data_IF_669634873759
#
_entry.id   IF_669634873759
#
_cell.length_a   1.000
_cell.length_b   1.000
_cell.length_c   1.000
_cell.angle_alpha   90.00
_cell.angle_beta   90.00
_cell.angle_gamma   90.00
#
_symmetry.space_group_name_H-M   'P 1'
#
loop_
_entity.id
_entity.type
_entity.pdbx_description
1 polymer ?
#
# COMPACT_ATOMS: atom_id res chain seq x y z
N UNK A 1 -8.44 -35.03 -24.81
CA UNK A 1 -9.23 -35.71 -23.60
C UNK A 1 -9.29 -35.40 -22.48
N UNK A 2 -8.37 -35.58 -21.52
CA UNK A 2 -8.78 -35.01 -20.04
C UNK A 2 -8.82 -33.62 -19.52
N UNK A 3 -8.51 -32.49 -20.35
CA UNK A 3 -9.17 -31.59 -20.77
C UNK A 3 -10.23 -31.29 -20.75
N UNK A 4 -10.87 -32.39 -22.43
CA UNK A 4 -12.40 -32.35 -22.70
C UNK A 4 -13.36 -32.71 -21.77
N UNK A 5 -13.57 -33.47 -21.12
CA UNK A 5 -13.90 -34.40 -19.79
C UNK A 5 -13.94 -33.40 -18.76
N UNK A 6 -13.29 -32.52 -18.29
CA UNK A 6 -13.15 -31.41 -17.34
C UNK A 6 -14.14 -29.71 -17.79
N UNK A 7 -14.27 -29.73 -19.32
CA UNK A 7 -14.56 -28.73 -19.33
C UNK A 7 -16.29 -28.90 -19.74
N UNK A 8 -16.28 -30.66 -19.94
CA UNK A 8 -18.19 -31.36 -20.44
C UNK A 8 -18.40 -30.99 -19.00
N UNK A 9 -18.03 -31.32 -17.89
CA UNK A 9 -18.17 -31.61 -16.46
C UNK A 9 -18.71 -30.61 -16.37
N UNK A 10 -17.90 -29.11 -16.26
CA UNK A 10 -18.04 -27.67 -16.27
C UNK A 10 -19.48 -27.05 -16.83
N UNK A 11 -19.30 -27.34 -17.97
CA UNK A 11 -20.43 -26.86 -18.72
C UNK A 11 -21.74 -27.46 -17.82
N UNK A 12 -21.69 -28.77 -17.90
CA UNK A 12 -23.01 -29.19 -17.21
C UNK A 12 -23.42 -28.70 -16.09
N UNK A 13 -22.39 -28.96 -15.17
CA UNK A 13 -22.89 -28.12 -14.30
C UNK A 13 -23.42 -26.75 -13.75
N UNK A 14 -22.37 -25.74 -14.64
CA UNK A 14 -22.83 -24.51 -15.05
C UNK A 14 -24.59 -24.33 -15.92
N UNK A 15 -24.81 -25.44 -16.34
CA UNK A 15 -26.27 -25.20 -17.09
C UNK A 15 -27.09 -26.22 -16.31
N UNK A 16 -26.52 -26.91 -15.10
CA UNK A 16 -27.49 -26.75 -14.41
C UNK A 16 -27.85 -26.12 -13.44
N UNK A 17 -26.99 -25.03 -12.70
CA UNK A 17 -27.21 -23.66 -12.44
C UNK A 17 -28.14 -23.19 -12.94
N UNK A 18 -28.26 -22.78 -13.89
CA UNK A 18 -29.25 -21.88 -14.75
C UNK A 18 -30.47 -22.33 -15.27
N UNK A 19 -30.62 -23.89 -15.24
CA UNK A 19 -31.63 -24.40 -15.33
C UNK A 19 -32.53 -24.34 -13.87
N UNK A 20 -32.68 -23.27 -12.84
CA UNK A 20 -33.62 -23.05 -11.60
C UNK A 20 -33.54 -22.21 -11.06
N UNK A 21 -34.18 -21.50 -11.00
CA UNK A 21 -34.06 -19.97 -9.67
C UNK A 21 -33.91 -20.26 -7.90
N UNK A 22 -32.45 -20.34 -7.98
CA UNK A 22 -31.44 -20.83 -6.86
C UNK A 22 -32.13 -19.79 -5.28
N UNK A 23 -33.38 -19.33 -6.10
CA UNK A 23 -34.02 -18.47 -4.54
C UNK A 23 -34.63 -19.59 -4.14
N UNK A 24 -35.18 -20.45 -4.88
CA UNK A 24 -36.46 -21.60 -4.60
C UNK A 24 -35.95 -22.87 -4.11
N UNK A 25 -34.85 -23.08 -4.49
CA UNK A 25 -33.90 -23.81 -3.42
C UNK A 25 -32.30 -23.69 -3.37
N UNK A 26 -32.18 -22.82 -2.33
CA UNK A 26 -30.35 -22.26 -2.15
C UNK A 26 -29.64 -23.39 -1.22
N UNK A 27 -30.35 -24.56 -1.10
CA UNK A 27 -29.47 -25.82 -0.42
C UNK A 27 -28.75 -25.93 -1.54
N UNK A 28 -29.66 -26.92 -3.37
CA UNK A 28 -29.06 -27.30 -4.69
C UNK A 28 -28.16 -26.52 -4.65
N UNK A 29 -28.42 -24.60 -4.92
CA UNK A 29 -27.62 -23.92 -5.25
C UNK A 29 -25.91 -23.49 -4.80
N UNK A 30 -26.26 -24.18 -3.39
CA UNK A 30 -25.02 -23.89 -3.05
C UNK A 30 -24.29 -25.25 -2.86
N UNK A 31 -24.99 -26.79 -3.02
CA UNK A 31 -23.94 -27.57 -4.01
C UNK A 31 -23.22 -27.48 -5.18
N UNK A 32 -24.75 -27.12 -5.88
CA UNK A 32 -23.73 -26.75 -7.44
C UNK A 32 -22.74 -24.82 -7.76
N UNK A 33 -22.57 -24.37 -6.93
CA UNK A 33 -21.75 -23.57 -6.90
C UNK A 33 -20.43 -24.05 -6.33
N UNK A 34 -20.58 -24.71 -5.54
CA UNK A 34 -19.37 -25.70 -4.89
C UNK A 34 -18.69 -26.87 -5.42
N UNK A 35 -19.68 -27.81 -6.32
CA UNK A 35 -19.43 -28.39 -7.33
C UNK A 35 -18.41 -27.77 -8.64
N UNK A 36 -19.69 -26.59 -8.86
CA UNK A 36 -18.49 -25.54 -10.02
C UNK A 36 -16.93 -24.80 -9.97
N UNK A 37 -16.67 -24.65 -8.47
CA UNK A 37 -15.50 -24.26 -8.51
C UNK A 37 -14.74 -25.30 -8.25
N UNK A 38 -15.23 -26.75 -7.90
CA UNK A 38 -14.61 -28.01 -7.93
C UNK A 38 -14.23 -28.30 -9.44
N UNK A 39 -14.62 -27.52 -10.34
CA UNK A 39 -14.91 -28.12 -12.29
C UNK A 39 -13.61 -26.59 -12.41
N UNK A 40 -13.90 -25.81 -12.24
CA UNK A 40 -12.91 -24.41 -12.51
C UNK A 40 -11.72 -24.74 -12.21
N UNK A 41 -11.48 -25.03 -10.55
CA UNK A 41 -10.08 -25.65 -10.38
C UNK A 41 -9.35 -26.67 -11.23
N UNK A 42 -10.33 -27.54 -11.34
CA UNK A 42 -10.12 -28.66 -12.06
C UNK A 42 -9.43 -28.17 -13.51
N UNK A 43 -9.90 -27.28 -14.27
CA UNK A 43 -9.80 -27.27 -15.97
C UNK A 43 -8.61 -26.14 -15.24
N UNK A 44 -8.32 -25.42 -14.59
CA UNK A 44 -7.28 -24.29 -14.13
C UNK A 44 -5.49 -25.32 -13.95
N UNK A 45 -6.21 -26.38 -13.29
CA UNK A 45 -5.21 -26.95 -13.34
C UNK A 45 -4.33 -27.90 -14.29
N UNK A 46 -5.51 -28.65 -15.43
CA UNK A 46 -5.31 -29.21 -16.68
C UNK A 46 -4.42 -27.97 -17.16
N UNK A 47 -4.93 -26.95 -16.98
CA UNK A 47 -4.04 -26.30 -18.27
C UNK A 47 -2.46 -25.65 -17.69
N UNK A 48 -2.69 -25.05 -16.49
CA UNK A 48 -1.10 -25.56 -15.39
C UNK A 48 -0.02 -26.57 -15.81
N UNK A 49 -0.88 -28.09 -16.09
CA UNK A 49 -0.32 -29.26 -16.57
C UNK A 49 0.88 -28.88 -18.03
N UNK A 50 -0.16 -28.93 -18.78
CA UNK A 50 -0.26 -27.76 -19.92
C UNK A 50 0.95 -26.82 -19.95
N UNK A 51 0.71 -25.84 -19.71
CA UNK A 51 1.66 -24.49 -19.47
C UNK A 51 3.14 -25.48 -19.22
N UNK A 52 3.14 -26.10 -18.42
CA UNK A 52 4.20 -26.59 -17.36
C UNK A 52 4.92 -27.99 -18.26
N UNK A 53 4.29 -28.60 -19.30
CA UNK A 53 4.41 -29.38 -20.35
C UNK A 53 5.30 -28.85 -21.39
N UNK A 54 4.64 -27.77 -21.71
CA UNK A 54 5.18 -26.94 -23.17
C UNK A 54 6.47 -25.93 -22.47
N UNK A 55 6.06 -25.02 -21.64
CA UNK A 55 7.43 -24.26 -21.11
C UNK A 55 7.83 -24.77 -19.59
N UNK A 56 8.61 -26.10 -20.03
CA UNK A 56 9.65 -26.36 -18.83
C UNK A 56 10.90 -25.65 -18.28
N UNK A 57 10.89 -24.43 -18.84
CA UNK A 57 11.40 -23.21 -17.92
C UNK A 57 10.64 -22.48 -17.34
N UNK A 58 11.28 -21.68 -16.28
CA UNK A 58 10.85 -20.48 -15.59
C UNK A 58 10.85 -19.12 -16.34
N UNK A 59 11.82 -18.79 -17.24
CA UNK A 59 11.95 -18.03 -17.90
C UNK A 59 10.62 -17.89 -18.97
N UNK A 60 10.26 -18.49 -19.19
CA UNK A 60 9.24 -19.04 -20.63
C UNK A 60 7.92 -18.82 -20.04
N UNK A 61 7.45 -18.27 -18.81
CA UNK A 61 6.36 -18.06 -17.84
C UNK A 61 6.25 -17.02 -17.25
N UNK A 62 5.06 -16.42 -17.03
CA UNK A 62 4.96 -15.21 -16.43
C UNK A 62 5.35 -15.50 -15.03
N UNK A 63 6.32 -14.97 -14.67
CA UNK A 63 6.72 -14.40 -13.23
C UNK A 63 5.60 -14.30 -11.94
N UNK A 64 5.78 -14.73 -10.62
CA UNK A 64 5.23 -15.07 -10.03
C UNK A 64 6.00 -14.00 -8.74
N UNK A 65 7.04 -13.78 -8.84
CA UNK A 65 7.98 -13.08 -7.51
C UNK A 65 7.50 -12.28 -6.50
N UNK A 66 6.69 -12.23 -7.37
CA UNK A 66 5.28 -11.03 -6.22
C UNK A 66 4.39 -11.91 -4.79
N UNK A 67 4.46 -13.19 -5.49
CA UNK A 67 4.22 -13.82 -3.95
C UNK A 67 4.32 -13.71 -2.75
N UNK A 68 5.98 -13.39 -2.93
CA UNK A 68 6.46 -13.15 -1.50
C UNK A 68 6.18 -11.93 -1.07
N UNK A 69 5.46 -10.91 -1.11
CA UNK A 69 4.84 -10.26 -0.76
C UNK A 69 3.29 -10.13 -0.19
N UNK A 70 2.71 -11.69 -0.43
CA UNK A 70 1.32 -11.59 0.25
C UNK A 70 1.87 -12.35 2.02
N UNK A 71 0.79 -12.46 2.87
CA UNK A 71 0.97 -13.63 3.35
C UNK A 71 0.34 -14.80 3.16
N UNK A 72 1.42 -15.92 3.49
CA UNK A 72 0.99 -17.22 3.18
C UNK A 72 -0.67 -17.73 3.30
N UNK A 73 -1.30 -17.42 4.38
CA UNK A 73 -2.72 -17.75 4.24
C UNK A 73 -3.75 -17.08 3.24
N UNK A 74 -2.99 -16.65 2.42
CA UNK A 74 -3.55 -16.32 0.89
C UNK A 74 -3.16 -17.13 -0.40
N UNK A 75 -1.72 -17.79 -0.09
CA UNK A 75 -1.06 -18.48 -1.10
C UNK A 75 -1.95 -20.34 -0.51
N UNK A 76 -3.29 -20.54 -1.19
CA UNK A 76 -3.43 -21.92 -1.10
C UNK A 76 -3.69 -22.36 -2.82
N UNK A 77 -3.65 -23.90 -2.01
CA UNK A 77 -4.13 -24.53 -3.49
C UNK A 77 -5.62 -24.33 -3.95
N UNK A 78 -6.62 -23.54 -3.63
CA UNK A 78 -7.56 -23.42 -4.04
C UNK A 78 -7.78 -21.77 -4.46
N UNK A 79 -6.82 -20.85 -4.51
CA UNK A 79 -6.56 -20.04 -4.90
C UNK A 79 -7.02 -19.67 -6.25
N UNK A 80 -6.48 -20.38 -7.13
CA UNK A 80 -6.95 -20.18 -8.64
C UNK A 80 -8.03 -20.01 -9.08
N UNK A 81 -8.82 -21.00 -8.71
CA UNK A 81 -10.59 -21.27 -9.00
C UNK A 81 -11.16 -19.78 -8.32
N UNK A 82 -10.75 -19.51 -7.04
CA UNK A 82 -11.01 -18.03 -6.41
C UNK A 82 -11.18 -16.74 -6.96
N UNK A 83 -9.71 -17.07 -7.96
CA UNK A 83 -9.18 -15.89 -8.81
C UNK A 83 -10.47 -15.60 -10.00
N UNK A 84 -10.69 -16.97 -10.83
CA UNK A 84 -11.78 -16.93 -11.64
C UNK A 84 -12.84 -16.66 -11.37
N UNK A 85 -13.53 -17.38 -10.23
CA UNK A 85 -15.26 -16.42 -9.80
C UNK A 85 -14.82 -14.90 -9.39
N UNK A 86 -13.80 -14.44 -9.19
CA UNK A 86 -13.52 -12.92 -8.50
C UNK A 86 -13.32 -12.51 -10.03
N UNK A 87 -13.08 -13.12 -11.01
CA UNK A 87 -12.82 -12.28 -11.89
C UNK A 87 -13.84 -12.31 -12.71
N UNK A 88 -14.68 -13.22 -13.17
CA UNK A 88 -16.39 -13.17 -13.46
C UNK A 88 -17.28 -12.27 -12.32
N UNK A 89 -16.58 -12.44 -11.23
CA UNK A 89 -17.64 -11.39 -10.49
C UNK A 89 -17.59 -10.05 -10.75
N UNK A 90 -15.76 -9.30 -11.28
CA UNK A 90 -15.90 -8.27 -11.62
C UNK A 90 -16.68 -7.72 -12.60
N UNK A 91 -16.05 -8.95 -13.65
CA UNK A 91 -16.62 -9.20 -15.40
C UNK A 91 -17.87 -8.53 -15.26
N UNK A 92 -19.17 -9.23 -14.26
CA UNK A 92 -20.14 -9.44 -14.56
C UNK A 92 -20.71 -7.56 -13.50
N UNK A 93 -19.51 -6.61 -13.34
CA UNK A 93 -20.25 -5.35 -12.72
C UNK A 93 -20.06 -5.61 -11.39
N UNK A 94 -19.51 -6.33 -10.12
CA UNK A 94 -19.44 -6.50 -9.15
C UNK A 94 -18.26 -6.16 -8.28
N UNK A 95 -18.38 -4.95 -7.40
CA UNK A 95 -17.20 -4.86 -6.81
C UNK A 95 -16.97 -5.44 -5.47
N UNK A 96 -15.34 -5.06 -5.45
CA UNK A 96 -14.41 -5.58 -4.16
C UNK A 96 -15.14 -4.82 -2.70
N UNK A 97 -15.68 -5.57 -2.04
CA UNK A 97 -16.19 -4.43 -0.70
C UNK A 97 -14.91 -3.78 -0.05
N UNK A 98 -15.29 -2.64 -0.08
CA UNK A 98 -14.41 -1.17 0.47
C UNK A 98 -13.71 -1.02 -0.72
N UNK A 99 -13.37 -1.66 -1.70
CA UNK A 99 -12.59 -1.02 -2.69
C UNK A 99 -13.09 -0.68 -4.33
N UNK A 100 -13.97 -0.10 -4.25
CA UNK A 100 -14.81 0.14 -5.61
C UNK A 100 -13.70 1.11 -6.63
N UNK A 101 -12.62 1.72 -6.32
CA UNK A 101 -11.79 2.55 -7.21
C UNK A 101 -11.19 1.26 -7.96
N UNK A 102 -10.26 0.46 -7.02
CA UNK A 102 -9.60 -0.81 -7.08
C UNK A 102 -10.17 -2.02 -8.49
N UNK A 103 -11.46 -1.69 -7.90
CA UNK A 103 -12.52 -2.88 -8.61
C UNK A 103 -12.78 -1.92 -10.43
N UNK A 104 -12.92 -0.60 -10.61
CA UNK A 104 -12.88 0.04 -11.21
C UNK A 104 -12.01 -0.42 -12.79
N UNK A 105 -10.13 -0.11 -11.81
CA UNK A 105 -8.93 -0.55 -12.88
C UNK A 105 -8.83 -1.85 -13.06
N UNK A 106 -9.40 -2.84 -12.17
CA UNK A 106 -9.06 -4.17 -12.51
C UNK A 106 -10.39 -4.68 -13.29
N UNK A 107 -11.46 -4.35 -13.37
CA UNK A 107 -12.49 -4.67 -14.48
C UNK A 107 -12.19 -5.00 -15.69
N UNK A 108 -11.73 -3.66 -16.79
CA UNK A 108 -11.23 -4.73 -18.21
C UNK A 108 -10.00 -5.60 -17.99
N UNK A 109 -9.11 -5.62 -17.40
CA UNK A 109 -8.50 -6.92 -17.06
C UNK A 109 -9.49 -8.45 -16.73
N UNK A 110 -10.43 -8.35 -15.69
CA UNK A 110 -11.14 -9.07 -15.72
C UNK A 110 -11.85 -9.35 -16.64
N UNK A 111 -12.18 -8.57 -17.60
CA UNK A 111 -12.93 -9.02 -18.92
C UNK A 111 -11.96 -9.68 -19.86
N UNK A 112 -11.10 -9.12 -20.08
CA UNK A 112 -9.72 -9.64 -21.04
C UNK A 112 -9.67 -11.18 -20.59
N UNK A 113 -9.17 -11.01 -19.34
CA UNK A 113 -9.08 -12.54 -18.53
C UNK A 113 -10.16 -13.90 -19.10
N UNK A 114 -11.75 -13.54 -18.71
CA UNK A 114 -12.59 -14.31 -19.24
C UNK A 114 -12.82 -14.71 -20.02
N UNK A 115 -12.99 -13.88 -21.47
CA UNK A 115 -13.06 -13.74 -22.55
C UNK A 115 -11.96 -14.70 -23.29
N UNK A 116 -10.33 -14.54 -22.58
CA UNK A 116 -9.33 -15.01 -23.19
C UNK A 116 -9.41 -16.53 -22.88
N UNK A 117 -10.20 -16.86 -21.13
CA UNK A 117 -9.75 -18.59 -21.27
C UNK A 117 -11.32 -18.81 -21.81
N UNK A 118 -12.49 -18.34 -22.24
CA UNK A 118 -13.61 -19.10 -22.71
C UNK A 118 -13.01 -19.29 -24.30
N UNK A 119 -12.50 -18.28 -25.04
CA UNK A 119 -11.47 -18.55 -26.20
C UNK A 119 -10.40 -19.95 -25.64
N UNK A 120 -9.78 -20.02 -24.79
CA UNK A 120 -8.92 -20.97 -24.60
C UNK A 120 -9.56 -22.27 -24.66
N UNK A 121 -10.46 -21.99 -23.84
CA UNK A 121 -11.23 -23.33 -23.28
C UNK A 121 -11.93 -23.93 -24.33
N UNK A 122 -12.19 -23.22 -25.66
CA UNK A 122 -13.01 -23.82 -27.05
C UNK A 122 -11.56 -24.50 -27.89
N UNK A 123 -10.69 -23.76 -27.71
CA UNK A 123 -9.69 -24.14 -28.27
C UNK A 123 -9.00 -25.78 -27.94
N UNK A 124 -9.06 -25.86 -26.53
CA UNK A 124 -8.40 -26.88 -26.03
C UNK A 124 -9.27 -27.79 -26.61
N UNK A 125 -10.74 -27.45 -26.43
CA UNK A 125 -11.60 -28.71 -26.73
C UNK A 125 -11.72 -29.00 -27.89
N UNK A 126 -11.85 -28.74 -28.95
CA UNK A 126 -11.32 -28.64 -30.09
C UNK A 126 -10.10 -29.49 -30.48
N UNK A 127 -9.03 -29.13 -29.92
CA UNK A 127 -7.75 -29.85 -30.04
C UNK A 127 -8.15 -30.95 -29.43
N UNK A 128 -8.54 -31.19 -28.21
CA UNK A 128 -8.91 -32.85 -27.51
C UNK A 128 -9.88 -33.40 -28.25
N UNK A 129 -10.61 -33.40 -29.51
CA UNK A 129 -11.14 -33.89 -30.33
C UNK A 129 -10.81 -34.53 -31.66
N UNK A 130 -9.17 -33.89 -31.82
CA UNK A 130 -8.45 -34.51 -33.28
C UNK A 130 -7.54 -34.93 -32.85
N UNK A 131 -6.19 -34.25 -32.38
CA UNK A 131 -5.11 -34.77 -31.82
C UNK A 131 -4.37 -33.83 -30.85
N UNK A 132 -5.41 -34.58 -29.54
CA UNK A 132 -4.63 -34.32 -28.67
C UNK A 132 -3.16 -34.21 -28.17
N UNK A 133 -2.14 -34.54 -28.72
CA UNK A 133 -0.61 -34.88 -29.16
C UNK A 133 -0.19 -33.52 -29.51
N UNK A 134 -0.47 -33.10 -30.31
CA UNK A 134 -0.03 -32.01 -31.38
C UNK A 134 -1.04 -30.21 -30.53
N UNK A 135 0.38 -29.38 -30.16
CA UNK A 135 -0.26 -27.75 -29.63
C UNK A 135 0.48 -27.21 -31.10
N UNK A 136 -0.95 -26.64 -31.63
CA UNK A 136 -0.55 -25.50 -32.80
C UNK A 136 0.37 -24.36 -32.08
N UNK A 137 1.36 -23.20 -32.64
CA UNK A 137 1.48 -22.24 -32.08
C UNK A 137 0.67 -21.48 -31.65
N UNK A 138 -0.41 -21.58 -32.50
CA UNK A 138 -1.63 -20.01 -31.78
C UNK A 138 -2.33 -20.35 -30.30
N UNK A 139 -2.07 -22.11 -30.22
CA UNK A 139 -2.64 -22.57 -28.51
C UNK A 139 -1.49 -22.14 -27.87
N UNK A 140 -0.07 -22.43 -28.09
CA UNK A 140 1.14 -22.23 -27.19
C UNK A 140 1.08 -20.27 -26.81
N UNK A 141 0.86 -20.26 -27.76
CA UNK A 141 0.43 -18.46 -27.68
C UNK A 141 -0.70 -18.19 -27.02
N UNK A 142 -1.69 -18.76 -27.45
CA UNK A 142 -3.02 -18.55 -26.11
C UNK A 142 -2.73 -19.09 -24.89
N UNK A 143 -2.33 -19.74 -24.54
CA UNK A 143 -1.39 -20.65 -23.15
C UNK A 143 -0.40 -19.55 -22.25
N UNK A 144 0.36 -18.46 -23.42
CA UNK A 144 1.47 -17.76 -22.45
C UNK A 144 0.60 -16.29 -22.26
N UNK A 145 -0.67 -16.09 -23.05
CA UNK A 145 -1.26 -14.75 -23.11
C UNK A 145 -2.15 -15.28 -21.83
N UNK A 146 -3.06 -16.16 -21.38
CA UNK A 146 -3.73 -16.88 -20.20
C UNK A 146 -2.69 -17.02 -19.13
N UNK A 147 -1.16 -17.09 -19.24
CA UNK A 147 -0.01 -17.49 -18.47
C UNK A 147 0.06 -15.30 -17.31
N UNK A 148 0.14 -15.16 -18.69
CA UNK A 148 0.48 -13.51 -18.39
C UNK A 148 -0.57 -13.01 -17.93
N UNK A 149 -2.06 -12.94 -18.65
CA UNK A 149 -3.31 -12.31 -18.08
C UNK A 149 -3.85 -12.70 -16.36
N UNK A 150 -3.13 -14.05 -16.18
CA UNK A 150 -3.71 -14.45 -15.05
C UNK A 150 -3.00 -14.12 -13.93
N UNK A 151 -2.00 -13.62 -14.05
CA UNK A 151 -0.50 -13.47 -13.19
C UNK A 151 -0.32 -12.01 -13.08
N UNK A 152 -0.47 -10.89 -13.91
CA UNK A 152 -1.30 -9.79 -13.56
C UNK A 152 -2.39 -9.90 -13.07
N UNK A 153 -3.82 -9.87 -13.25
CA UNK A 153 -4.81 -10.47 -12.62
C UNK A 153 -4.57 -11.24 -10.83
N UNK A 154 -4.02 -11.95 -10.67
CA UNK A 154 -3.49 -12.53 -9.58
C UNK A 154 -2.87 -11.42 -8.45
N UNK A 155 -1.76 -10.71 -9.08
CA UNK A 155 -1.05 -9.51 -8.79
C UNK A 155 -2.19 -8.24 -8.41
N UNK A 156 -3.02 -8.00 -8.64
CA UNK A 156 -3.95 -6.68 -8.74
C UNK A 156 -5.01 -7.27 -8.17
N UNK A 157 -5.67 -7.94 -7.98
CA UNK A 157 -6.94 -8.32 -7.69
C UNK A 157 -5.96 -8.63 -5.42
N UNK A 158 -5.34 -9.97 -5.37
CA UNK A 158 -4.68 -9.70 -4.22
C UNK A 158 -3.80 -8.50 -3.44
N UNK A 159 -3.72 -7.64 -4.55
CA UNK A 159 -2.95 -5.86 -4.10
C UNK A 159 -4.20 -5.10 -3.68
N UNK A 160 -5.38 -5.75 -4.38
CA UNK A 160 -6.81 -4.42 -3.90
C UNK A 160 -6.96 -5.27 -2.61
N UNK A 161 -6.93 -6.84 -1.97
CA UNK A 161 -8.04 -7.25 -1.02
C UNK A 161 -7.22 -7.27 0.33
N UNK A 162 -5.42 -6.73 0.09
CA UNK A 162 -4.32 -7.12 0.98
C UNK A 162 -3.88 -5.90 0.89
N UNK A 163 -2.94 -4.67 2.05
CA UNK A 163 -2.63 -3.98 1.70
C UNK A 163 -1.30 -4.09 1.52
N UNK A 164 -0.96 -4.50 0.40
CA UNK A 164 0.56 -4.54 -0.05
C UNK A 164 1.18 -3.09 0.33
N UNK A 165 2.27 -3.20 1.03
CA UNK A 165 3.27 -2.37 1.30
C UNK A 165 4.16 -1.56 0.48
N UNK A 166 4.24 -0.77 -0.13
CA UNK A 166 4.50 -0.26 -1.55
C UNK A 166 6.70 0.07 -0.76
N UNK A 167 6.94 -0.06 -1.87
CA UNK A 167 8.85 -0.24 -1.70
C UNK A 167 9.00 0.62 -0.95
N UNK A 168 8.32 1.89 -0.87
CA UNK A 168 9.18 3.30 0.16
C UNK A 168 8.24 3.01 1.22
N UNK A 169 7.40 2.19 1.84
CA UNK A 169 7.29 1.43 3.11
C UNK A 169 7.89 0.48 3.80
N UNK A 170 8.51 -0.27 2.71
CA UNK A 170 9.49 -1.15 3.07
C UNK A 170 10.63 -0.44 3.45
N UNK A 171 11.15 0.45 2.70
CA UNK A 171 12.26 0.93 2.48
C UNK A 171 11.89 1.83 3.93
N UNK A 172 11.07 2.54 4.28
CA UNK A 172 11.00 3.07 5.53
C UNK A 172 10.72 1.98 6.81
N UNK A 173 10.46 1.18 6.80
CA UNK A 173 10.68 0.07 7.51
C UNK A 173 11.98 -0.66 8.05
N UNK A 174 12.41 -0.67 6.85
CA UNK A 174 14.17 -0.94 6.85
C UNK A 174 15.28 0.08 7.64
N UNK A 175 14.59 1.16 7.54
CA UNK A 175 15.51 2.26 8.17
C UNK A 175 15.28 2.69 9.42
N UNK A 176 14.28 2.48 9.84
CA UNK A 176 13.26 2.40 11.14
C UNK A 176 14.26 0.82 12.26
N UNK A 177 14.22 -0.02 11.09
CA UNK A 177 15.03 -1.35 12.37
C UNK A 177 16.29 -0.71 12.05
N UNK A 178 17.23 -0.57 11.32
CA UNK A 178 18.65 -0.54 11.12
C UNK A 178 19.28 0.99 11.76
N UNK A 179 18.60 1.41 12.21
CA UNK A 179 18.40 2.95 12.45
C UNK A 179 18.21 2.81 14.42
N UNK A 180 17.09 1.56 14.67
CA UNK A 180 17.34 1.35 16.30
C UNK A 180 18.57 0.37 16.48
N UNK A 181 19.54 -0.55 15.18
CA UNK A 181 20.47 -1.28 15.68
C UNK A 181 21.76 -0.14 16.10
N UNK A 182 21.77 0.58 15.03
CA UNK A 182 22.83 2.05 14.80
C UNK A 182 22.67 2.71 16.20
N UNK A 183 21.48 2.74 17.23
CA UNK A 183 21.22 3.63 18.30
C UNK A 183 21.75 2.23 19.68
N UNK A 184 21.77 1.15 19.45
CA UNK A 184 21.60 -0.08 20.75
C UNK A 184 20.54 0.40 21.51
N UNK A 185 19.16 0.11 20.59
CA UNK A 185 17.73 -0.07 21.35
C UNK A 185 16.92 -1.17 21.12
N UNK A 186 17.89 -2.12 19.71
CA UNK A 186 17.86 -3.43 19.73
C UNK A 186 19.11 -3.97 19.13
N UNK A 187 19.42 -5.11 20.33
CA UNK A 187 20.84 -6.20 19.70
C UNK A 187 20.24 -6.38 18.11
N UNK A 188 21.53 -7.25 17.26
CA UNK A 188 21.38 -7.78 16.31
C UNK A 188 20.30 -9.16 16.56
N UNK A 189 20.82 -9.67 17.21
CA UNK A 189 20.89 -10.95 18.03
C UNK A 189 19.00 -10.98 18.36
N UNK A 190 18.37 -10.20 18.94
CA UNK A 190 17.08 -10.07 19.13
C UNK A 190 16.47 -9.50 17.48
N UNK A 191 16.70 -8.71 16.11
CA UNK A 191 16.39 -9.38 14.97
C UNK A 191 16.38 -10.23 14.27
N UNK A 192 17.56 -10.74 14.52
CA UNK A 192 17.64 -12.16 14.09
C UNK A 192 16.96 -13.24 14.69
N UNK A 193 16.52 -13.08 15.56
CA UNK A 193 16.18 -14.65 16.31
C UNK A 193 14.67 -14.46 16.48
N UNK A 194 13.71 -13.05 16.05
CA UNK A 194 12.36 -12.89 16.39
C UNK A 194 12.60 -12.32 17.38
N UNK A 195 13.41 -11.87 18.46
CA UNK A 195 12.28 -11.62 20.22
C UNK A 195 11.63 -10.39 19.71
N UNK A 196 10.21 -11.25 21.12
CA UNK A 196 9.26 -10.21 20.80
C UNK A 196 9.21 -9.05 21.54
N UNK A 197 10.06 -7.95 22.02
CA UNK A 197 10.38 -7.03 22.15
C UNK A 197 10.84 -6.50 21.13
N UNK A 198 10.97 -6.80 19.70
CA UNK A 198 11.10 -6.05 18.45
C UNK A 198 9.79 -5.41 18.46
N UNK A 199 9.04 -6.38 18.02
CA UNK A 199 7.76 -6.30 18.01
C UNK A 199 6.96 -4.74 18.79
N UNK A 200 7.29 -4.27 19.76
CA UNK A 200 7.16 -3.44 21.13
C UNK A 200 7.89 -2.27 20.83
N UNK A 201 9.35 -2.57 20.40
CA UNK A 201 9.86 -1.15 19.95
C UNK A 201 9.80 -0.51 18.33
N UNK A 202 9.86 -1.45 17.37
CA UNK A 202 9.66 -0.98 15.70
C UNK A 202 8.97 0.19 15.82
N UNK A 203 7.47 -0.32 16.05
CA UNK A 203 6.34 0.15 16.34
C UNK A 203 6.57 1.83 16.81
N UNK A 204 6.67 1.79 18.32
CA UNK A 204 6.68 3.36 19.05
C UNK A 204 8.32 4.00 18.02
N UNK A 205 9.00 3.25 18.02
CA UNK A 205 10.30 4.58 16.94
C UNK A 205 9.48 4.69 15.91
N UNK A 206 9.19 3.95 14.89
CA UNK A 206 8.64 4.20 13.67
C UNK A 206 7.00 5.03 13.53
N UNK A 207 6.76 5.56 14.99
CA UNK A 207 6.03 6.60 15.27
C UNK A 207 6.81 7.73 15.57
N UNK A 208 7.38 7.91 16.55
CA UNK A 208 8.87 9.09 16.39
C UNK A 208 9.75 9.55 15.79
N UNK A 209 9.76 8.87 15.07
CA UNK A 209 11.22 9.33 13.54
C UNK A 209 9.96 9.53 12.27
N UNK A 210 9.28 8.53 12.02
CA UNK A 210 8.08 8.98 10.97
C UNK A 210 7.47 10.94 11.26
N UNK A 211 7.35 11.48 12.52
CA UNK A 211 7.12 12.48 13.23
C UNK A 211 8.08 13.73 12.78
N UNK A 212 9.39 13.21 12.72
CA UNK A 212 11.23 13.69 12.75
C UNK A 212 11.20 13.71 11.43
N UNK A 213 11.69 12.27 10.54
CA UNK A 213 12.67 12.11 9.39
C UNK A 213 11.74 11.45 7.99
N UNK A 214 10.04 11.31 8.03
CA UNK A 214 9.76 10.87 7.19
C UNK A 214 8.82 12.23 6.81
N UNK A 215 8.74 12.93 6.33
CA UNK A 215 7.50 13.81 5.75
C UNK A 215 6.68 13.65 4.80
N UNK A 216 6.74 12.94 4.36
CA UNK A 216 5.76 12.07 2.87
C UNK A 216 5.39 10.73 3.46
N UNK A 217 5.27 10.80 4.66
CA UNK A 217 5.22 9.02 5.23
C UNK A 217 3.61 9.35 6.09
N UNK A 218 3.25 8.28 6.64
CA UNK A 218 1.61 7.88 7.04
C UNK A 218 1.50 8.96 8.03
N UNK A 219 2.38 9.21 8.75
CA UNK A 219 2.68 10.46 9.88
C UNK A 219 2.49 11.89 9.40
N UNK A 220 1.96 11.95 8.17
CA UNK A 220 2.20 13.64 7.33
C UNK A 220 1.36 14.53 7.70
N UNK A 221 1.63 15.10 9.39
CA UNK A 221 1.06 16.11 10.21
C UNK A 221 0.85 17.28 9.17
N UNK A 222 1.86 17.70 8.05
CA UNK A 222 1.70 18.76 7.11
C UNK A 222 0.46 18.73 6.46
N UNK A 223 0.17 17.55 6.22
CA UNK A 223 -1.16 17.76 4.91
C UNK A 223 -2.00 16.30 5.48
N UNK A 224 -2.81 16.84 6.12
CA UNK A 224 -3.56 16.21 7.17
C UNK A 224 -4.96 15.37 6.04
N UNK A 225 -4.53 15.50 5.15
CA UNK A 225 -5.56 15.00 3.70
C UNK A 225 -5.11 13.58 3.44
N UNK A 226 -3.42 13.59 3.86
CA UNK A 226 -3.07 12.24 3.42
C UNK A 226 -2.86 11.45 4.50
N UNK A 227 -2.89 12.19 5.59
CA UNK A 227 -2.75 11.32 7.16
C UNK A 227 -3.92 9.98 7.07
N UNK A 228 -3.50 8.85 7.70
CA UNK A 228 -4.08 8.05 7.82
C UNK A 228 -5.56 8.11 8.75
N UNK A 229 -6.82 7.15 8.08
CA UNK A 229 -7.94 7.83 8.81
C UNK A 229 -7.91 7.60 10.89
N UNK A 230 -6.99 6.67 10.77
CA UNK A 230 -7.08 6.30 12.53
C UNK A 230 -5.94 7.39 13.15
N UNK A 231 -5.64 8.14 12.31
CA UNK A 231 -4.79 9.53 13.31
C UNK A 231 -5.80 10.15 13.14
N UNK A 232 -6.61 10.63 12.12
CA UNK A 232 -7.00 11.77 12.10
C UNK A 232 -7.85 12.69 12.93
N UNK A 233 -8.50 11.74 14.31
CA UNK A 233 -9.08 12.14 15.11
C UNK A 233 -8.11 12.79 16.39
N UNK A 234 -6.77 12.17 16.40
CA UNK A 234 -5.61 12.69 17.28
C UNK A 234 -4.40 13.77 16.73
N UNK A 235 -5.02 14.35 15.99
CA UNK A 235 -4.23 15.38 15.02
C UNK A 235 -3.74 16.45 15.64
N UNK A 236 -4.37 16.65 16.31
CA UNK A 236 -3.94 17.91 17.27
C UNK A 236 -3.15 17.84 18.48
N UNK A 237 -3.11 16.52 18.98
CA UNK A 237 -2.36 15.88 20.34
C UNK A 237 -0.98 15.20 19.07
N UNK A 238 -1.03 14.54 18.27
CA UNK A 238 0.21 14.37 17.47
C UNK A 238 0.93 15.94 16.70
N UNK A 239 0.04 16.97 16.54
CA UNK A 239 0.96 18.37 16.38
C UNK A 239 1.48 18.57 17.51
N UNK A 240 0.82 18.51 18.54
CA UNK A 240 2.16 18.93 19.98
C UNK A 240 2.75 18.15 20.20
N UNK A 241 2.73 16.83 19.95
CA UNK A 241 3.99 16.22 19.84
C UNK A 241 5.05 16.01 19.48
N UNK A 242 5.09 16.19 17.90
CA UNK A 242 5.82 16.46 16.82
C UNK A 242 6.47 18.22 17.06
N UNK A 243 5.96 18.86 17.96
CA UNK A 243 6.50 20.35 17.72
C UNK A 243 7.22 19.87 19.32
N UNK A 244 7.13 19.43 20.24
CA UNK A 244 7.44 19.22 21.10
C UNK A 244 8.91 18.47 20.99
N UNK A 245 9.01 17.14 20.15
CA UNK A 245 10.06 16.62 19.43
C UNK A 245 11.23 17.06 18.78
N UNK A 246 10.62 18.24 18.17
CA UNK A 246 11.09 19.28 17.28
C UNK A 246 11.92 20.05 18.01
N UNK A 247 11.70 20.40 19.21
CA UNK A 247 12.41 21.17 19.89
C UNK A 247 13.77 20.48 20.99
N UNK A 248 13.22 19.26 21.56
CA UNK A 248 14.13 18.44 22.02
C UNK A 248 15.60 18.14 21.36
N UNK A 249 16.32 18.39 22.36
CA UNK A 249 18.08 18.08 22.11
C UNK A 249 18.41 16.56 21.34
N UNK A 250 19.32 16.35 20.93
CA UNK A 250 19.79 15.34 20.69
C UNK A 250 20.03 13.75 21.76
N UNK A 251 20.14 14.67 22.66
CA UNK A 251 20.09 14.19 24.42
C UNK A 251 18.79 13.90 24.83
N UNK A 252 17.79 14.65 24.97
CA UNK A 252 16.61 14.51 25.46
C UNK A 252 15.99 13.42 24.50
N UNK A 253 16.15 13.49 23.30
CA UNK A 253 15.42 12.48 21.96
C UNK A 253 16.10 11.19 22.23
N UNK A 254 17.34 10.93 23.25
CA UNK A 254 17.85 9.61 23.41
C UNK A 254 17.22 8.99 24.48
N UNK A 255 16.80 10.08 25.47
CA UNK A 255 16.37 9.67 26.66
C UNK A 255 14.94 8.92 26.16
N UNK A 256 14.27 10.30 25.47
CA UNK A 256 12.75 9.72 25.30
C UNK A 256 12.35 8.26 24.33
N UNK A 257 13.32 8.16 23.79
CA UNK A 257 13.76 6.91 22.52
C UNK A 257 13.99 5.45 23.55
N UNK A 258 14.82 5.58 24.23
CA UNK A 258 15.04 4.37 25.55
C UNK A 258 13.93 4.60 26.15
N UNK A 259 13.46 5.62 26.83
CA UNK A 259 12.23 5.13 27.71
C UNK A 259 10.69 4.65 26.81
N UNK A 260 10.61 4.85 25.56
CA UNK A 260 9.68 3.95 25.05
C UNK A 260 9.84 2.93 24.57
N UNK A 261 11.38 2.34 24.11
CA UNK A 261 11.79 1.24 24.46
C UNK A 261 11.23 -0.08 25.46
N UNK A 262 11.66 0.74 26.24
CA UNK A 262 11.89 -0.19 27.85
C UNK A 262 10.74 -0.64 28.08
N UNK A 263 9.51 -0.37 27.71
CA UNK A 263 7.95 -0.74 28.05
C UNK A 263 7.51 -0.27 29.00
N UNK A 264 8.14 0.44 29.58
CA UNK A 264 7.96 0.86 31.42
C UNK A 264 7.04 2.34 31.08
N UNK A 265 5.55 1.36 31.39
CA UNK A 265 4.65 2.67 31.97
C UNK A 265 5.04 3.40 33.44
N UNK A 266 5.23 4.43 33.10
CA UNK A 266 5.60 5.12 34.42
C UNK A 266 5.65 4.37 36.07
N UNK A 267 6.82 3.96 36.57
CA UNK A 267 7.02 3.32 37.77
C UNK A 267 8.13 3.93 38.31
N UNK A 268 9.42 4.12 37.96
CA UNK A 268 10.29 4.60 37.86
C UNK A 268 11.40 5.66 37.14
N UNK A 269 10.80 6.68 36.84
CA UNK A 269 11.51 7.67 36.64
C UNK A 269 11.32 8.66 38.05
N UNK A 270 13.03 8.91 38.36
CA UNK A 270 12.81 9.67 39.50
C UNK A 270 12.23 10.91 39.13
N UNK A 271 11.47 11.61 40.13
CA UNK A 271 10.57 12.73 40.41
C UNK A 271 10.83 13.93 39.93
N UNK A 272 12.67 14.02 39.96
CA UNK A 272 13.40 14.81 40.14
C UNK A 272 13.88 15.44 38.74
N UNK A 273 13.52 14.48 37.86
CA UNK A 273 13.98 14.34 36.52
C UNK A 273 12.86 14.76 35.24
N UNK A 274 11.26 14.42 35.91
CA UNK A 274 10.46 14.22 34.53
C UNK A 274 10.18 15.93 34.45
N UNK A 275 11.01 16.21 33.24
CA UNK A 275 10.94 17.79 32.67
C UNK A 275 9.01 17.87 32.32
N UNK A 276 8.76 18.98 33.20
CA UNK A 276 7.18 19.39 33.00
C UNK A 276 7.03 20.54 32.57
N UNK A 277 5.56 20.63 31.82
CA UNK A 277 5.00 21.61 31.46
C UNK A 277 5.03 22.84 31.82
N UNK A 278 5.69 22.76 32.90
CA UNK A 278 5.96 24.09 34.23
C UNK A 278 7.31 24.26 33.50
N UNK A 279 8.30 24.31 33.93
CA UNK A 279 9.77 24.87 33.96
C UNK A 279 9.62 24.57 32.22
N UNK A 280 8.84 24.24 31.28
CA UNK A 280 9.18 24.61 29.63
C UNK A 280 8.45 25.92 29.24
N UNK A 281 7.60 26.34 30.10
CA UNK A 281 7.20 27.89 30.55
C UNK A 281 8.02 28.66 31.33
N UNK A 282 8.66 28.27 32.44
CA UNK A 282 9.22 28.88 33.12
C UNK A 282 10.59 29.60 32.87
N UNK A 283 11.50 28.31 31.93
CA UNK A 283 12.96 28.47 30.81
C UNK A 283 12.26 30.07 29.88
N UNK A 284 11.36 29.80 29.58
CA UNK A 284 10.86 30.79 28.46
C UNK A 284 10.51 32.36 29.12
N UNK A 285 10.51 32.47 30.34
CA UNK A 285 10.87 33.53 30.99
C UNK A 285 11.94 33.95 31.84
N UNK A 286 13.24 33.11 31.64
CA UNK A 286 13.94 33.62 32.24
C UNK A 286 14.72 34.36 30.75
N UNK A 287 14.82 33.50 29.72
CA UNK A 287 15.59 34.45 28.24
C UNK A 287 15.15 35.82 27.94
N UNK A 288 13.51 36.04 28.47
CA UNK A 288 12.95 36.98 28.65
C UNK A 288 13.56 38.25 29.57
N UNK A 289 14.35 37.65 30.78
CA UNK A 289 14.97 38.31 31.42
C UNK A 289 16.71 39.25 31.62
N UNK A 290 17.49 38.45 31.24
CA UNK A 290 18.89 38.44 30.66
C UNK A 290 18.97 39.25 29.79
N UNK A 291 18.21 40.51 29.65
CA UNK A 291 18.45 41.54 28.76
C UNK A 291 18.88 43.17 29.92
N UNK A 292 20.34 42.96 29.79
CA UNK A 292 20.77 44.29 30.43
C UNK A 292 20.50 45.52 30.02
N UNK A 293 19.63 46.32 31.19
CA UNK A 293 19.16 47.90 30.46
C UNK A 293 20.21 49.07 31.08
N UNK A 294 20.61 49.82 29.52
CA UNK A 294 21.42 50.73 30.07
C UNK A 294 21.01 51.90 30.56
N UNK A 295 20.92 52.54 31.43
CA UNK A 295 20.63 53.30 32.40
C UNK A 295 21.13 54.41 32.03
N UNK A 296 20.76 55.73 32.02
CA UNK A 296 20.48 57.49 31.89
C UNK A 296 21.32 58.37 30.83
N UNK A 297 21.04 59.23 30.27
CA UNK A 297 21.92 60.56 30.72
C UNK A 297 22.57 61.13 29.52
N UNK A 298 22.30 61.61 28.55
CA UNK A 298 22.54 62.75 28.07
C UNK A 298 20.93 63.73 27.38
N UNK A 299 20.36 64.72 27.85
CA UNK A 299 19.48 66.00 27.31
C UNK A 299 20.24 66.30 26.32
N UNK A 300 20.31 67.01 24.90
CA UNK A 300 19.67 67.94 24.36
C UNK A 300 18.68 68.49 23.24
N UNK A 301 18.06 69.01 23.36
CA UNK A 301 17.09 70.22 22.94
C UNK A 301 16.98 69.65 21.42
N UNK A 302 15.49 70.19 20.99
CA UNK A 302 14.76 70.73 20.34
C UNK A 302 14.10 70.87 18.40
N UNK A 303 13.32 70.98 18.33
CA UNK A 303 12.81 71.71 17.26
C UNK A 303 12.77 69.99 16.26
N UNK A 304 11.32 70.26 15.50
CA UNK A 304 10.07 70.72 15.01
C UNK A 304 9.36 70.29 13.52
N UNK A 305 8.39 70.44 13.19
CA UNK A 305 7.51 70.60 12.26
C UNK A 305 6.90 68.88 12.54
N UNK A 306 5.61 68.52 12.49
CA UNK A 306 4.33 69.25 11.63
C UNK A 306 4.18 68.96 10.64
N UNK A 307 3.03 67.86 9.85
CA UNK A 307 2.97 68.03 8.41
C UNK A 307 2.20 67.05 8.29
N UNK A 308 1.10 67.02 7.96
CA UNK A 308 -0.14 65.70 7.42
C UNK A 308 0.13 63.87 7.19
N UNK A 309 -0.22 63.36 6.90
CA UNK A 309 -1.41 62.89 6.00
C UNK A 309 -1.59 63.45 4.71
N UNK A 310 -2.10 62.89 3.75
CA UNK A 310 -3.22 61.33 3.73
C UNK A 310 -3.13 60.69 2.51
N UNK A 311 -3.74 59.23 3.27
CA UNK A 311 -4.59 58.11 2.29
C UNK A 311 -5.10 58.39 0.75
N UNK A 312 -4.82 57.19 0.00
CA UNK A 312 -5.51 56.35 -0.88
C UNK A 312 -4.82 55.11 -1.18
N UNK A 313 -6.02 53.76 -1.41
CA UNK A 313 -6.82 53.40 -2.51
C UNK A 313 -6.78 53.74 -3.79
N UNK A 314 -6.58 52.60 -5.07
CA UNK A 314 -7.03 51.36 -4.82
C UNK A 314 -6.07 50.64 -6.00
N UNK A 315 -6.28 49.69 -6.58
CA UNK A 315 -7.13 48.29 -6.21
C UNK A 315 -6.14 46.86 -7.00
N UNK A 316 -6.86 45.90 -6.95
CA UNK A 316 -6.14 44.63 -7.53
C UNK A 316 -5.34 44.44 -8.72
N UNK A 317 -5.07 43.05 -9.10
CA UNK A 317 -5.23 42.11 -9.64
C UNK A 317 -3.84 41.58 -10.55
N UNK A 318 -4.69 40.56 -10.98
CA UNK A 318 -3.15 39.02 -11.85
C UNK A 318 -2.87 39.63 -13.11
N UNK A 319 -1.10 38.85 -13.39
CA UNK A 319 -1.24 39.04 -14.38
C UNK A 319 -1.20 37.26 -14.64
N UNK A 320 -1.65 36.56 -15.78
CA UNK A 320 -1.91 34.79 -16.51
C UNK A 320 -0.64 34.90 -17.14
N UNK A 321 -0.40 33.49 -17.30
CA UNK A 321 0.20 33.04 -18.11
C UNK A 321 0.63 32.86 -19.48
N UNK A 322 1.70 33.01 -20.10
CA UNK A 322 1.95 31.79 -21.02
C UNK A 322 2.88 30.55 -21.29
N UNK A 323 2.31 30.06 -22.06
CA UNK A 323 3.11 29.13 -22.44
C UNK A 323 3.90 29.12 -23.89
N UNK A 324 5.11 28.59 -23.90
CA UNK A 324 5.43 27.97 -25.20
C UNK A 324 5.35 26.50 -25.60
N UNK A 325 4.54 25.50 -26.23
CA UNK A 325 4.62 25.41 -27.54
C UNK A 325 6.28 23.95 -27.88
N UNK A 326 5.62 22.79 -28.67
CA UNK A 326 6.33 21.80 -28.99
C UNK A 326 6.94 21.85 -30.60
N UNK A 327 8.56 21.21 -30.41
CA UNK A 327 8.91 20.64 -31.82
C UNK A 327 10.19 19.22 -31.21
N UNK A 328 10.18 18.32 -31.91
CA UNK A 328 10.99 18.12 -32.83
C UNK A 328 12.29 18.66 -33.11
N UNK A 329 13.33 17.75 -33.29
CA UNK A 329 13.78 16.08 -33.38
C UNK A 329 15.40 15.65 -33.21
N UNK A 330 15.44 14.98 -34.60
CA UNK A 330 17.09 14.70 -33.99
C UNK A 330 17.18 13.72 -33.11
N UNK A 331 17.85 12.24 -33.15
CA UNK A 331 18.32 11.09 -34.31
C UNK A 331 19.97 11.75 -33.73
N UNK A 332 20.63 10.69 -33.00
CA UNK A 332 22.27 9.70 -33.23
C UNK A 332 22.25 8.79 -33.07
N UNK A 333 23.09 7.78 -33.83
CA UNK A 333 23.68 6.28 -33.54
C UNK A 333 24.83 6.29 -32.80
N UNK A 334 25.23 4.91 -31.94
CA UNK A 334 26.16 4.20 -32.16
C UNK A 334 26.70 3.48 -31.48
#
# INVERSE_FOLDING_TARGET
LQFFYADETLNDIASELDSFDGRRDPERCNVLVNKLRVAQDRVLHIISEMLVALYPRESDRACRDFRVKFPDEIIHDSLPGQLWFGAECLAAGSNIIDHEYESDCIRPLAKELTRHLDSLRDMLKDQSLRDPSIYTDHIKDGLLKFDHLFAEFEFRYVSAMVPVKTVLEHDAQQDVLEMSIRRNLLTRDQVDYCDPIVMIVIPRLAIVWGMLHFPEGALTIEKPERLSQMFRPNLSLLTKIRNLLRVLTKKELAKVESVLCSGAASSSVDEEEVLTMKEFRDKRSEDTREAPSPSHEREVEINRDEGNESTSEEENQDPTIPSPVQAEDEEEEE
#
